data_IF_225712485743
#
_entry.id   IF_225712485743
#
_cell.length_a   1.000
_cell.length_b   1.000
_cell.length_c   1.000
_cell.angle_alpha   90.00
_cell.angle_beta   90.00
_cell.angle_gamma   90.00
#
_symmetry.space_group_name_H-M   'P 1'
#
loop_
_entity.id
_entity.type
_entity.pdbx_description
1 polymer ?
#
# COMPACT_ATOMS: atom_id res chain seq x y z
N UNK A 1 19.13 4.69 -3.29
CA UNK A 1 18.74 3.43 -3.57
C UNK A 1 18.18 2.89 -5.21
N UNK A 2 19.42 3.35 -6.09
CA UNK A 2 19.16 3.30 -7.57
C UNK A 2 18.60 1.65 -7.85
N UNK A 3 18.83 0.63 -7.21
CA UNK A 3 18.80 -0.50 -7.54
C UNK A 3 17.57 -0.84 -6.46
N UNK A 4 16.67 0.26 -5.59
CA UNK A 4 15.55 0.03 -4.81
C UNK A 4 15.41 -1.00 -3.54
N UNK A 5 16.75 -1.17 -3.20
CA UNK A 5 17.51 -2.06 -1.98
C UNK A 5 17.79 -1.30 -1.19
N UNK A 6 16.92 -1.60 0.50
CA UNK A 6 17.30 -1.11 1.71
C UNK A 6 18.70 -0.17 1.46
N UNK A 7 18.80 1.01 1.81
CA UNK A 7 19.82 1.25 2.71
C UNK A 7 20.75 1.21 3.90
N UNK A 8 21.81 0.30 4.16
CA UNK A 8 22.40 0.44 5.41
C UNK A 8 22.83 1.69 6.28
N UNK A 9 22.48 1.86 7.54
CA UNK A 9 22.18 2.81 8.12
C UNK A 9 24.01 3.80 8.17
N UNK A 10 24.87 3.20 7.49
CA UNK A 10 26.31 3.81 7.94
C UNK A 10 26.66 4.88 6.19
N UNK A 11 25.49 4.04 5.51
CA UNK A 11 25.37 4.72 4.04
C UNK A 11 24.28 5.94 3.64
N UNK A 12 23.76 6.11 4.78
CA UNK A 12 22.47 6.69 4.76
C UNK A 12 22.60 7.93 5.28
N UNK A 13 21.58 9.27 4.10
CA UNK A 13 21.22 10.63 4.80
C UNK A 13 20.35 10.58 6.33
N UNK A 14 19.35 9.62 6.40
CA UNK A 14 19.04 9.87 7.29
C UNK A 14 18.52 8.25 7.46
N UNK A 15 20.02 7.76 8.69
CA UNK A 15 20.42 6.54 9.50
C UNK A 15 19.46 5.54 9.66
N UNK A 16 18.32 5.90 10.00
CA UNK A 16 16.98 5.18 10.52
C UNK A 16 16.27 5.09 9.54
N UNK A 17 16.06 5.02 8.49
CA UNK A 17 14.84 5.15 7.25
C UNK A 17 15.67 4.07 6.29
N UNK A 18 14.39 2.80 6.22
CA UNK A 18 15.32 1.94 4.87
C UNK A 18 15.29 2.62 3.57
N UNK A 19 14.73 3.49 3.32
CA UNK A 19 14.60 4.04 2.06
C UNK A 19 14.40 5.91 2.45
N UNK A 20 16.02 6.20 2.52
CA UNK A 20 15.89 7.77 2.78
C UNK A 20 15.37 8.75 2.30
N UNK A 21 14.94 8.65 0.42
CA UNK A 21 14.51 9.50 -0.18
C UNK A 21 12.84 9.32 -0.28
N UNK A 22 12.65 8.01 0.10
CA UNK A 22 10.96 7.75 0.13
C UNK A 22 10.67 6.70 1.35
N UNK A 23 10.32 7.12 2.55
CA UNK A 23 9.89 6.23 3.36
C UNK A 23 9.11 5.03 3.20
N UNK A 24 7.89 5.34 2.63
CA UNK A 24 6.89 4.71 1.61
C UNK A 24 7.66 3.47 1.27
N UNK A 25 8.60 3.60 0.54
CA UNK A 25 9.14 2.80 -0.59
C UNK A 25 9.78 1.00 -0.10
N UNK A 26 9.79 1.56 1.26
CA UNK A 26 9.80 -0.33 2.09
C UNK A 26 8.89 -1.48 1.72
N UNK A 27 7.65 -0.69 1.49
CA UNK A 27 6.22 -2.00 1.38
C UNK A 27 6.61 -2.39 -0.34
N UNK A 28 6.81 -1.33 -0.96
CA UNK A 28 6.81 -1.73 -2.66
C UNK A 28 7.88 -2.71 -2.91
N UNK A 29 8.82 -2.95 -1.68
CA UNK A 29 10.24 -3.51 -2.13
C UNK A 29 9.93 -4.71 -1.40
N UNK A 30 8.88 -4.59 -0.41
CA UNK A 30 8.22 -5.96 0.12
C UNK A 30 7.35 -6.45 -0.54
N UNK A 31 6.35 -5.85 -1.60
CA UNK A 31 5.43 -5.96 -2.45
C UNK A 31 6.00 -7.10 -3.76
N UNK A 32 7.07 -6.20 -4.06
CA UNK A 32 8.07 -6.80 -5.26
C UNK A 32 8.78 -8.51 -4.31
N UNK A 33 9.47 -8.40 -3.78
CA UNK A 33 9.78 -9.52 -2.74
C UNK A 33 8.51 -10.77 -2.90
N UNK A 34 7.59 -10.74 -2.08
CA UNK A 34 5.82 -11.14 -2.13
C UNK A 34 5.61 -11.47 -3.29
N UNK A 35 5.64 -10.75 -4.59
CA UNK A 35 5.33 -10.87 -5.76
C UNK A 35 6.26 -12.17 -6.70
N UNK A 36 7.66 -11.73 -6.42
CA UNK A 36 9.02 -13.12 -6.99
C UNK A 36 8.56 -14.28 -5.81
N UNK A 37 8.42 -14.09 -4.92
CA UNK A 37 8.26 -15.66 -4.18
C UNK A 37 6.98 -15.98 -4.82
N UNK A 38 5.75 -15.25 -4.69
CA UNK A 38 4.19 -16.10 -5.35
C UNK A 38 4.39 -16.40 -6.57
N UNK A 39 5.23 -15.73 -7.96
CA UNK A 39 5.70 -15.76 -9.07
C UNK A 39 6.61 -17.58 -9.28
N UNK A 40 7.29 -17.90 -8.11
CA UNK A 40 7.91 -18.72 -8.25
C UNK A 40 7.43 -20.51 -7.77
N UNK A 41 6.52 -19.74 -6.82
CA UNK A 41 5.70 -20.83 -6.09
C UNK A 41 4.20 -21.08 -6.81
N UNK A 42 3.49 -20.59 -7.82
CA UNK A 42 2.11 -20.23 -8.14
C UNK A 42 1.03 -21.00 -8.62
N UNK A 43 1.93 -22.18 -8.84
CA UNK A 43 1.86 -23.37 -8.81
C UNK A 43 1.71 -24.59 -8.22
N UNK A 44 2.43 -24.18 -7.02
CA UNK A 44 2.21 -25.24 -6.33
C UNK A 44 1.35 -25.14 -4.47
N UNK A 45 1.06 -23.67 -4.70
CA UNK A 45 0.01 -23.01 -4.13
C UNK A 45 -1.30 -23.36 -3.81
N UNK A 46 -1.67 -24.69 -2.99
CA UNK A 46 -2.78 -25.10 -2.64
C UNK A 46 -3.36 -24.49 -1.80
N UNK A 47 -4.92 -24.87 -1.73
CA UNK A 47 -5.74 -23.80 -0.79
C UNK A 47 -5.11 -24.14 0.86
N UNK A 48 -4.73 -25.24 1.31
CA UNK A 48 -3.98 -25.66 2.40
C UNK A 48 -2.95 -24.88 2.29
N UNK A 49 -1.83 -24.98 1.52
CA UNK A 49 -0.80 -23.94 1.38
C UNK A 49 -0.51 -22.81 1.61
N UNK A 50 -1.47 -21.84 1.01
CA UNK A 50 -2.09 -20.57 0.95
C UNK A 50 -2.52 -20.32 2.61
N UNK A 51 -3.44 -21.07 3.21
CA UNK A 51 -3.97 -21.12 4.50
C UNK A 51 -2.44 -21.42 5.85
N UNK A 52 -2.18 -22.35 5.63
CA UNK A 52 -0.51 -22.32 6.43
C UNK A 52 0.26 -21.66 6.31
N UNK A 53 0.30 -20.86 5.53
CA UNK A 53 1.12 -19.45 5.23
C UNK A 53 0.61 -18.53 6.12
N UNK A 54 -0.45 -18.12 5.30
CA UNK A 54 -1.33 -16.55 6.45
C UNK A 54 -1.14 -17.27 7.63
N UNK A 55 -1.82 -18.31 8.11
CA UNK A 55 -1.74 -19.02 9.59
C UNK A 55 -0.47 -18.82 10.32
N UNK A 56 0.51 -18.96 9.86
CA UNK A 56 2.23 -18.79 10.67
C UNK A 56 2.18 -17.68 10.50
N UNK A 57 2.33 -16.80 9.80
CA UNK A 57 2.61 -15.37 9.51
C UNK A 57 1.94 -14.44 10.58
N UNK A 58 -0.14 -14.82 10.96
CA UNK A 58 -0.69 -14.22 11.56
C UNK A 58 0.06 -14.67 13.24
N UNK A 59 0.31 -15.84 13.47
CA UNK A 59 0.78 -16.23 15.33
C UNK A 59 2.12 -15.67 15.33
N UNK A 60 3.09 -15.50 14.05
CA UNK A 60 3.90 -14.22 14.44
C UNK A 60 3.52 -13.00 14.74
N UNK A 61 2.65 -12.71 13.78
CA UNK A 61 2.38 -11.35 14.26
C UNK A 61 1.69 -11.22 15.58
N UNK A 62 0.76 -11.91 16.10
CA UNK A 62 0.25 -12.34 17.23
C UNK A 62 1.09 -12.33 18.52
N UNK A 63 2.34 -13.10 18.25
CA UNK A 63 3.54 -12.97 19.15
C UNK A 63 4.60 -11.86 19.26
N UNK A 64 4.33 -10.91 18.37
CA UNK A 64 4.94 -9.70 18.08
C UNK A 64 3.93 -8.42 18.92
N UNK A 65 3.11 -8.58 18.65
CA UNK A 65 1.99 -7.68 19.33
C UNK A 65 1.65 -7.73 21.22
N UNK A 66 1.86 -9.49 21.18
CA UNK A 66 2.31 -9.75 22.60
C UNK A 66 3.06 -9.15 23.47
N UNK A 67 4.35 -9.29 22.57
CA UNK A 67 5.85 -8.61 23.26
C UNK A 67 6.01 -6.97 23.10
N UNK A 68 4.70 -6.25 22.48
CA UNK A 68 4.80 -5.18 22.22
C UNK A 68 5.09 -4.71 21.55
N UNK A 69 5.81 -5.22 19.91
CA UNK A 69 6.09 -4.53 18.86
C UNK A 69 4.96 -3.72 18.28
N UNK A 70 5.87 -2.63 17.46
CA UNK A 70 4.80 -1.92 16.47
C UNK A 70 4.52 -2.57 15.11
N UNK A 71 3.34 -3.26 15.04
CA UNK A 71 2.86 -3.84 13.94
C UNK A 71 2.43 -2.74 12.67
N UNK A 72 2.04 -1.32 13.01
CA UNK A 72 2.29 -0.19 12.09
C UNK A 72 3.45 0.22 11.13
N UNK A 73 4.91 -0.10 11.37
CA UNK A 73 6.18 0.00 11.07
C UNK A 73 6.77 -0.85 10.24
N UNK A 74 7.46 -0.44 9.41
CA UNK A 74 8.16 -0.82 8.51
C UNK A 74 9.18 0.16 7.72
N UNK A 75 9.35 1.38 7.92
CA UNK A 75 9.89 2.21 7.06
C UNK A 75 11.49 2.46 7.54
N UNK A 76 11.46 2.42 9.15
CA UNK A 76 12.83 2.34 9.94
C UNK A 76 13.28 1.47 10.16
N UNK A 77 14.49 0.82 10.52
CA UNK A 77 14.93 0.05 10.54
C UNK A 77 14.84 -0.81 12.29
N UNK A 78 14.70 0.04 13.36
CA UNK A 78 13.89 -0.32 14.28
C UNK A 78 12.51 -0.97 14.44
N UNK A 79 12.02 -0.30 14.00
CA UNK A 79 10.41 -1.12 13.57
C UNK A 79 9.88 -1.50 12.33
N UNK A 80 11.03 -2.08 11.87
CA UNK A 80 10.78 -3.21 10.36
C UNK A 80 10.43 -4.20 10.77
N UNK A 81 10.96 -5.09 12.00
CA UNK A 81 10.79 -6.60 12.40
C UNK A 81 9.44 -7.54 11.97
N UNK A 82 8.23 -6.68 11.73
CA UNK A 82 6.92 -7.01 11.76
C UNK A 82 6.35 -6.80 10.27
N UNK A 83 7.06 -5.94 9.62
CA UNK A 83 7.03 -5.86 8.29
C UNK A 83 6.79 -7.40 7.24
N UNK A 84 7.39 -8.06 7.41
CA UNK A 84 7.68 -9.55 6.40
C UNK A 84 6.83 -10.00 6.65
N UNK A 85 6.12 -10.26 8.77
CA UNK A 85 5.25 -11.58 8.95
C UNK A 85 4.01 -10.66 8.07
N UNK A 86 3.38 -9.19 8.36
CA UNK A 86 2.50 -8.57 7.70
C UNK A 86 2.68 -8.80 6.17
N UNK A 87 2.89 -8.78 5.76
CA UNK A 87 3.47 -8.65 4.32
C UNK A 87 2.67 -10.15 3.71
N UNK A 88 3.30 -10.74 4.60
CA UNK A 88 2.89 -12.70 4.41
C UNK A 88 1.41 -12.69 4.92
N UNK A 89 1.38 -12.76 5.77
CA UNK A 89 -0.03 -12.39 5.88
C UNK A 89 -1.01 -11.86 5.23
N UNK A 90 -0.99 -10.56 4.93
CA UNK A 90 -2.06 -9.96 3.67
C UNK A 90 -2.15 -10.14 2.42
N UNK A 91 -0.74 -10.45 2.00
CA UNK A 91 -0.60 -10.81 0.20
C UNK A 91 -1.37 -12.39 0.62
N UNK A 92 -0.66 -13.11 1.35
CA UNK A 92 -0.97 -14.84 1.16
C UNK A 92 -2.62 -14.63 1.35
N UNK A 93 -3.34 -14.35 2.35
CA UNK A 93 -4.66 -14.00 3.07
C UNK A 93 -5.66 -13.52 1.61
N UNK A 94 -5.16 -12.11 0.80
CA UNK A 94 -5.40 -11.94 -0.43
C UNK A 94 -5.73 -12.76 -1.22
N UNK A 95 -4.51 -13.54 -1.59
CA UNK A 95 -4.41 -14.53 -2.44
C UNK A 95 -5.56 -15.44 -2.31
N UNK A 96 -5.47 -16.04 -1.10
CA UNK A 96 -6.72 -16.70 -0.93
C UNK A 96 -8.12 -16.46 -1.04
N UNK A 97 -8.58 -15.11 -0.46
CA UNK A 97 -9.81 -14.73 -0.02
C UNK A 97 -9.82 -14.48 -2.36
N UNK A 98 -9.00 -14.19 -2.88
CA UNK A 98 -9.62 -13.85 -4.56
C UNK A 98 -9.71 -15.32 -5.27
N UNK A 99 -9.24 -16.64 -4.49
CA UNK A 99 -9.03 -17.55 -4.85
C UNK A 99 -10.97 -18.26 -4.53
N UNK A 100 -11.19 -18.20 -3.29
CA UNK A 100 -11.80 -19.01 -2.55
C UNK A 100 -13.02 -18.06 -1.95
N UNK A 101 -12.81 -16.71 -1.85
CA UNK A 101 -13.89 -16.09 -1.31
C UNK A 101 -14.89 -15.85 -2.28
N UNK A 102 -15.91 -17.13 -2.82
CA UNK A 102 -17.06 -16.59 -3.60
C UNK A 102 -18.28 -15.56 -2.85
N UNK A 103 -18.83 -14.83 -3.71
CA UNK A 103 -19.92 -14.35 -3.31
C UNK A 103 -20.52 -13.43 -4.40
N UNK A 104 -21.74 -13.22 -4.37
CA UNK A 104 -22.63 -12.31 -5.19
C UNK A 104 -22.25 -11.12 -4.76
N UNK A 105 -22.43 -10.48 -6.29
CA UNK A 105 -22.17 -8.77 -6.12
C UNK A 105 -23.14 -8.21 -5.48
N UNK A 106 -23.45 -7.40 -4.93
CA UNK A 106 -24.59 -6.24 -4.62
C UNK A 106 -24.19 -4.63 -4.91
N UNK A 107 -25.58 -4.09 -4.94
CA UNK A 107 -25.43 -2.61 -5.31
C UNK A 107 -24.84 -2.36 -4.21
N UNK A 108 -23.70 -1.13 -4.67
CA UNK A 108 -23.27 -0.66 -3.65
C UNK A 108 -22.86 0.66 -2.95
N UNK A 109 -24.03 1.76 -3.83
CA UNK A 109 -23.98 3.30 -4.07
C UNK A 109 -24.21 3.56 -2.53
N UNK A 110 -24.93 3.03 -1.26
CA UNK A 110 -25.92 3.30 -1.34
C UNK A 110 -24.95 3.16 0.74
N UNK A 111 -24.50 2.37 0.19
CA UNK A 111 -22.77 1.91 1.44
C UNK A 111 -21.83 2.30 1.59
N UNK A 112 -21.79 3.77 0.27
CA UNK A 112 -20.27 4.34 0.02
C UNK A 112 -20.16 4.96 1.44
N UNK A 113 -21.16 5.92 1.36
CA UNK A 113 -20.96 7.31 2.60
C UNK A 113 -20.61 6.45 4.34
N UNK A 114 -21.66 4.72 4.49
CA UNK A 114 -20.92 4.30 5.52
C UNK A 114 -19.86 3.59 5.16
N UNK A 115 -18.94 3.32 4.65
CA UNK A 115 -17.88 2.89 4.09
C UNK A 115 -16.65 3.79 4.32
N UNK A 116 -16.90 4.87 3.90
CA UNK A 116 -16.41 5.93 4.12
C UNK A 116 -15.96 6.75 5.67
N UNK A 117 -17.24 6.74 6.12
CA UNK A 117 -17.07 7.54 7.17
C UNK A 117 -16.67 6.00 8.39
N UNK A 118 -16.60 5.02 8.42
CA UNK A 118 -16.05 3.74 9.20
C UNK A 118 -14.69 3.99 8.30
N UNK A 119 -14.15 3.77 8.00
CA UNK A 119 -12.64 3.99 7.04
C UNK A 119 -12.09 5.49 7.88
N UNK A 120 -12.70 6.87 7.98
CA UNK A 120 -12.64 7.67 8.26
C UNK A 120 -12.37 7.63 9.79
N UNK A 121 -13.69 6.85 10.90
CA UNK A 121 -13.64 6.27 11.94
C UNK A 121 -11.90 5.82 12.55
N UNK A 122 -11.71 4.83 11.86
CA UNK A 122 -10.77 4.24 12.12
C UNK A 122 -8.92 4.48 11.97
N UNK A 123 -9.47 5.54 10.96
CA UNK A 123 -7.95 6.14 10.64
C UNK A 123 -8.02 7.35 11.67
N UNK A 124 -8.80 7.81 12.37
CA UNK A 124 -8.83 8.76 13.79
C UNK A 124 -8.01 8.25 14.83
N UNK A 125 -9.05 7.08 14.84
CA UNK A 125 -8.86 6.34 16.27
C UNK A 125 -7.65 5.32 16.80
N UNK A 126 -7.01 5.69 17.23
CA UNK A 126 -6.26 4.17 18.26
C UNK A 126 -5.95 4.92 18.95
N UNK A 127 -6.51 3.70 20.27
CA UNK A 127 -6.26 3.75 21.15
C UNK A 127 -5.06 3.71 21.64
N UNK A 128 -4.81 4.59 23.14
CA UNK A 128 -3.50 4.41 24.11
C UNK A 128 -3.34 3.34 24.61
N UNK A 129 -4.06 2.51 24.89
CA UNK A 129 -4.40 0.76 25.87
C UNK A 129 -4.01 0.24 24.99
N UNK A 130 -3.14 -1.07 24.66
CA UNK A 130 -3.46 -2.13 23.72
C UNK A 130 -3.38 -1.50 22.43
N UNK A 131 -2.57 -0.79 22.14
CA UNK A 131 -2.12 -0.30 20.86
C UNK A 131 -2.09 -1.39 19.40
N UNK A 132 -1.17 -2.33 20.12
CA UNK A 132 -0.77 -3.44 19.34
C UNK A 132 -1.76 -4.69 19.26
N UNK A 133 -2.75 -4.69 20.17
CA UNK A 133 -3.61 -5.63 20.12
C UNK A 133 -4.75 -5.50 19.26
N UNK A 134 -4.84 -3.65 18.99
CA UNK A 134 -5.87 -2.48 18.30
C UNK A 134 -5.24 -3.04 17.02
N UNK A 135 -3.96 -2.55 16.50
CA UNK A 135 -3.28 -2.71 15.23
C UNK A 135 -3.21 -4.20 14.96
N UNK A 136 -3.22 -5.19 15.48
CA UNK A 136 -3.39 -6.53 14.91
C UNK A 136 -4.57 -7.25 14.68
N UNK A 137 -5.74 -6.53 15.32
CA UNK A 137 -7.09 -6.87 14.52
C UNK A 137 -7.54 -5.68 13.72
N UNK A 138 -6.77 -4.92 13.39
CA UNK A 138 -6.77 -3.97 12.06
C UNK A 138 -6.53 -4.66 11.03
N UNK A 139 -4.95 -5.09 10.98
CA UNK A 139 -4.44 -5.99 9.99
C UNK A 139 -5.05 -7.44 9.92
N UNK A 140 -5.54 -8.28 11.06
CA UNK A 140 -6.35 -9.66 10.35
C UNK A 140 -7.69 -9.65 10.22
N UNK A 141 -8.57 -8.31 10.74
CA UNK A 141 -9.78 -8.66 10.94
C UNK A 141 -10.07 -7.80 10.04
N UNK A 142 -9.87 -6.28 10.51
CA UNK A 142 -10.95 -5.14 9.87
C UNK A 142 -11.17 -4.90 8.41
N UNK A 143 -9.35 -4.64 7.89
CA UNK A 143 -9.23 -3.96 6.63
C UNK A 143 -9.38 -5.48 6.12
N UNK A 144 -9.24 -6.45 6.36
CA UNK A 144 -9.15 -7.96 5.01
C UNK A 144 -11.05 -7.98 4.81
N UNK A 145 -11.58 -7.72 5.88
CA UNK A 145 -13.16 -7.51 6.19
C UNK A 145 -13.84 -6.33 5.17
N UNK A 146 -13.32 -5.18 5.09
CA UNK A 146 -13.26 -3.61 4.30
C UNK A 146 -13.28 -4.61 2.94
N UNK A 147 -12.17 -4.74 3.02
CA UNK A 147 -11.59 -5.05 1.29
C UNK A 147 -12.27 -6.24 0.62
N UNK A 148 -12.81 -7.15 1.27
CA UNK A 148 -13.51 -8.36 0.84
C UNK A 148 -15.15 -7.78 0.79
N UNK A 149 -15.33 -7.22 1.58
CA UNK A 149 -16.91 -6.08 1.57
C UNK A 149 -16.85 -5.34 0.70
N UNK A 150 -15.82 -4.39 0.09
CA UNK A 150 -15.95 -3.30 -0.94
C UNK A 150 -15.82 -4.47 -2.40
N UNK A 151 -15.24 -5.11 -2.30
CA UNK A 151 -14.74 -5.76 -3.83
C UNK A 151 -16.00 -6.61 -4.19
N UNK A 152 -16.97 -6.53 -3.42
CA UNK A 152 -18.28 -7.10 -3.14
C UNK A 152 -19.32 -6.00 -4.04
N UNK A 153 -19.09 -4.99 -4.27
CA UNK A 153 -19.90 -3.83 -4.02
C UNK A 153 -20.03 -3.43 -5.96
N UNK A 154 -21.11 -3.25 -6.62
CA UNK A 154 -21.04 -2.44 -7.93
C UNK A 154 -21.68 -1.51 -8.01
N UNK A 155 -20.72 -0.46 -8.08
CA UNK A 155 -20.96 0.99 -8.25
C UNK A 155 -21.34 1.31 -9.44
N UNK A 156 -22.29 2.74 -9.13
CA UNK A 156 -22.86 3.12 -10.44
C UNK A 156 -22.27 4.21 -10.72
N UNK A 157 -22.52 5.22 -11.77
CA UNK A 157 -22.88 6.52 -11.79
C UNK A 157 -21.51 7.47 -10.70
N UNK A 158 -21.81 8.49 -9.89
CA UNK A 158 -20.90 8.99 -9.65
C UNK A 158 -19.55 8.39 -8.55
N UNK A 159 -20.15 7.50 -7.86
CA UNK A 159 -19.64 6.50 -6.66
C UNK A 159 -18.45 5.81 -7.67
N UNK A 160 -19.07 5.00 -8.56
CA UNK A 160 -17.94 4.21 -9.90
C UNK A 160 -17.00 5.66 -10.02
N UNK A 161 -17.34 6.72 -10.79
CA UNK A 161 -16.42 7.57 -11.25
C UNK A 161 -14.98 7.70 -10.19
N UNK A 162 -15.67 7.93 -8.85
CA UNK A 162 -14.91 8.50 -8.06
C UNK A 162 -13.72 7.17 -7.18
N UNK A 163 -14.41 5.88 -7.51
CA UNK A 163 -13.75 4.45 -7.16
C UNK A 163 -12.46 4.49 -8.05
N UNK A 164 -13.46 4.44 -9.51
CA UNK A 164 -12.21 4.14 -10.54
C UNK A 164 -10.91 5.33 -10.59
N UNK A 165 -11.79 6.54 -10.51
CA UNK A 165 -10.26 7.58 -10.39
C UNK A 165 -9.29 7.72 -9.06
N UNK A 166 -9.65 7.52 -7.76
CA UNK A 166 -9.34 7.02 -6.92
C UNK A 166 -8.33 5.48 -7.05
N UNK A 167 -8.49 4.58 -7.34
CA UNK A 167 -7.94 3.43 -7.69
C UNK A 167 -6.77 3.75 -8.78
N UNK A 168 -7.04 4.35 -9.63
CA UNK A 168 -5.99 4.54 -10.69
C UNK A 168 -5.20 5.40 -10.28
N UNK A 169 -5.18 6.46 -9.56
CA UNK A 169 -4.15 7.58 -9.22
C UNK A 169 -3.53 6.72 -7.78
N UNK A 170 -4.23 5.49 -7.19
CA UNK A 170 -3.70 5.50 -5.79
C UNK A 170 -2.08 5.33 -5.75
N UNK A 171 -1.34 4.25 -6.56
CA UNK A 171 -0.44 4.02 -6.97
C UNK A 171 0.87 5.15 -6.92
N UNK A 172 0.71 6.03 -7.74
CA UNK A 172 0.96 7.45 -7.59
C UNK A 172 1.22 8.34 -6.53
N UNK A 173 -0.06 8.25 -6.25
CA UNK A 173 -0.28 8.73 -4.31
C UNK A 173 0.57 8.26 -3.51
N UNK A 174 0.68 7.05 -3.07
CA UNK A 174 1.71 6.10 -2.42
C UNK A 174 3.02 6.26 -2.88
N UNK A 175 3.53 6.76 -4.15
CA UNK A 175 4.90 6.84 -4.38
C UNK A 175 5.19 8.46 -4.15
N UNK A 176 4.30 9.11 -4.21
CA UNK A 176 4.55 10.71 -4.51
C UNK A 176 4.72 11.47 -3.03
N UNK A 177 3.37 11.30 -2.27
CA UNK A 177 2.63 11.64 -0.79
C UNK A 177 4.10 12.35 -0.37
N UNK A 178 4.43 11.49 0.32
CA UNK A 178 5.99 12.04 1.56
C UNK A 178 6.60 13.00 0.83
N UNK A 179 7.15 12.69 -0.27
CA UNK A 179 8.23 13.22 -0.71
C UNK A 179 7.97 14.67 -1.26
N UNK A 180 6.43 14.64 -1.39
CA UNK A 180 5.86 16.02 -1.95
C UNK A 180 5.43 16.58 -0.99
N UNK A 181 4.87 16.21 0.31
CA UNK A 181 4.54 16.58 1.35
C UNK A 181 6.01 17.56 1.87
N UNK A 182 7.18 16.98 2.33
CA UNK A 182 8.37 17.12 2.64
C UNK A 182 8.76 18.32 1.75
N UNK A 183 8.40 18.56 0.79
CA UNK A 183 9.04 19.37 -0.35
C UNK A 183 8.27 20.99 0.32
N UNK A 184 6.96 20.51 0.17
CA UNK A 184 6.04 21.74 0.73
C UNK A 184 6.21 22.02 2.01
N UNK A 185 6.54 21.79 3.13
CA UNK A 185 6.78 21.80 4.29
C UNK A 185 8.31 22.84 4.42
N UNK A 186 8.99 22.39 3.40
CA UNK A 186 10.42 23.02 3.66
C UNK A 186 10.17 24.37 3.23
N UNK A 187 9.43 24.22 2.01
CA UNK A 187 9.00 25.68 1.44
C UNK A 187 8.63 26.96 2.13
N UNK A 188 7.13 25.56 2.64
CA UNK A 188 6.49 26.47 3.82
C UNK A 188 7.27 27.39 4.84
N UNK A 189 7.84 26.40 5.46
CA UNK A 189 8.70 26.63 7.07
C UNK A 189 10.16 28.25 6.52
N UNK A 190 10.61 27.95 4.96
CA UNK A 190 11.17 28.77 4.64
C UNK A 190 10.82 30.20 4.53
N UNK A 191 9.85 29.99 4.13
CA UNK A 191 8.82 31.80 3.85
C UNK A 191 8.01 32.21 4.94
N UNK A 192 7.43 30.80 5.59
CA UNK A 192 7.00 31.74 7.16
C UNK A 192 6.95 31.45 8.40
N UNK A 193 8.33 30.63 8.29
CA UNK A 193 9.23 30.12 9.38
C UNK A 193 7.96 29.37 10.62
N UNK A 194 6.83 28.97 10.12
CA UNK A 194 5.95 28.11 10.61
C UNK A 194 6.78 26.78 10.29
N UNK A 195 6.27 26.09 11.70
CA UNK A 195 6.65 24.88 11.68
C UNK A 195 5.60 23.82 11.45
N UNK A 196 5.82 22.83 10.08
CA UNK A 196 4.56 21.77 10.12
C UNK A 196 3.77 21.71 11.25
N UNK A 197 4.14 21.26 12.24
CA UNK A 197 2.39 20.73 13.29
C UNK A 197 1.56 22.65 13.90
N UNK A 198 2.11 23.48 13.22
CA UNK A 198 1.73 24.49 13.98
C UNK A 198 0.31 25.18 12.35
N UNK A 199 0.55 24.13 11.49
CA UNK A 199 -0.81 24.66 10.34
C UNK A 199 -1.52 24.29 10.77
N UNK A 200 -2.94 24.72 10.26
CA UNK A 200 -4.34 24.33 10.80
C UNK A 200 -4.70 23.31 9.51
N UNK A 201 -6.06 22.94 9.44
CA UNK A 201 -7.19 22.60 8.26
C UNK A 201 -6.64 23.35 7.01
N UNK A 202 -6.35 24.30 6.53
CA UNK A 202 -6.38 24.86 5.18
C UNK A 202 -4.96 23.87 4.79
N UNK A 203 -4.13 23.85 5.17
CA UNK A 203 -2.46 23.82 4.45
C UNK A 203 -2.50 22.24 4.69
N UNK A 204 -3.50 21.50 5.44
CA UNK A 204 -3.51 20.14 5.02
C UNK A 204 -4.31 19.91 3.82
N UNK A 205 -5.33 20.65 3.76
CA UNK A 205 -6.49 20.82 2.62
C UNK A 205 -5.83 20.79 0.82
N UNK A 206 -4.86 21.99 0.87
CA UNK A 206 -4.04 22.44 -0.05
C UNK A 206 -2.96 21.55 -0.20
N UNK A 207 -2.09 20.79 0.33
CA UNK A 207 -1.02 19.90 0.19
C UNK A 207 -2.16 18.68 -0.47
N UNK A 208 -3.11 18.44 0.34
CA UNK A 208 -3.44 17.20 -0.17
C UNK A 208 -3.70 17.47 -1.34
N UNK A 209 -4.46 18.43 -1.65
CA UNK A 209 -4.99 18.75 -3.06
C UNK A 209 -3.72 18.76 -4.16
N UNK A 210 -2.67 19.57 -3.93
CA UNK A 210 -1.50 19.30 -4.42
C UNK A 210 -1.19 18.17 -4.82
N UNK A 211 -1.05 17.08 -3.62
CA UNK A 211 -0.30 15.67 -3.96
C UNK A 211 -1.28 15.30 -5.02
N UNK A 212 -2.61 15.18 -4.86
CA UNK A 212 -3.83 14.67 -5.68
C UNK A 212 -3.28 15.13 -6.87
N UNK A 213 -3.69 16.42 -7.69
CA UNK A 213 -3.18 16.75 -8.90
C UNK A 213 -1.65 16.37 -9.52
N UNK A 214 -0.70 16.26 -8.39
CA UNK A 214 0.64 16.03 -8.75
C UNK A 214 0.34 14.45 -9.62
N UNK A 215 -0.45 13.49 -8.21
CA UNK A 215 -0.05 12.20 -8.42
C UNK A 215 -1.23 11.53 -10.01
N UNK A 216 -2.75 12.40 -10.07
CA UNK A 216 -2.87 12.23 -11.22
C UNK A 216 -2.45 12.24 -12.36
N UNK A 217 -1.85 13.41 -13.00
CA UNK A 217 -1.09 14.31 -13.57
C UNK A 217 0.03 12.96 -13.97
N UNK A 218 1.16 12.30 -13.16
CA UNK A 218 2.26 11.83 -12.98
C UNK A 218 1.48 10.44 -13.64
N UNK A 219 0.23 9.68 -13.09
CA UNK A 219 -0.34 8.46 -13.86
C UNK A 219 -0.68 8.80 -14.83
N UNK A 220 -1.45 9.90 -15.31
CA UNK A 220 -2.26 9.83 -16.70
C UNK A 220 -1.19 10.29 -18.32
N UNK A 221 -0.49 11.09 -17.03
CA UNK A 221 0.57 11.58 -18.57
C UNK A 221 1.93 10.71 -18.79
N UNK A 222 2.20 10.22 -17.74
CA UNK A 222 3.83 9.44 -17.57
C UNK A 222 3.60 8.09 -17.36
N UNK A 223 3.07 7.68 -16.12
CA UNK A 223 2.78 5.67 -16.10
C UNK A 223 1.90 5.42 -16.75
N UNK A 224 1.10 5.65 -17.36
CA UNK A 224 -0.35 5.38 -18.50
C UNK A 224 0.67 4.97 -19.81
N UNK A 225 1.39 6.08 -20.34
CA UNK A 225 2.06 6.25 -21.33
C UNK A 225 3.41 5.10 -21.59
N UNK A 226 4.46 5.48 -20.51
CA UNK A 226 5.06 4.73 -20.01
C UNK A 226 4.87 2.52 -19.84
N UNK A 227 3.83 2.34 -19.97
CA UNK A 227 3.25 1.11 -19.82
C UNK A 227 2.99 0.73 -21.25
N UNK A 228 2.48 1.05 -21.81
CA UNK A 228 1.75 1.00 -23.24
C UNK A 228 3.00 0.77 -23.47
N UNK A 229 3.80 1.51 -23.40
CA UNK A 229 5.48 1.99 -24.54
C UNK A 229 6.24 0.38 -24.06
N UNK A 230 6.29 0.02 -22.67
CA UNK A 230 6.90 -1.12 -22.22
C UNK A 230 5.65 -2.42 -22.97
N UNK A 231 4.55 -2.37 -23.20
CA UNK A 231 4.12 -3.78 -22.97
C UNK A 231 4.23 -3.80 -24.27
N UNK A 232 4.27 -2.75 -25.38
CA UNK A 232 4.55 -2.85 -26.86
C UNK A 232 5.59 -3.66 -26.93
N UNK A 233 6.92 -3.29 -26.61
CA UNK A 233 8.17 -3.36 -26.76
C UNK A 233 8.49 -5.09 -26.19
N UNK A 234 7.67 -5.63 -25.37
CA UNK A 234 7.63 -6.96 -24.31
C UNK A 234 6.93 -7.39 -25.39
N UNK A 235 5.78 -7.12 -26.06
CA UNK A 235 4.91 -8.21 -26.72
C UNK A 235 5.91 -8.29 -28.62
N UNK A 236 6.79 -7.27 -28.74
CA UNK A 236 7.62 -7.48 -30.45
C UNK A 236 8.71 -8.07 -29.66
N UNK A 237 9.12 -8.49 -28.52
CA UNK A 237 10.64 -9.04 -28.26
C UNK A 237 9.78 -10.63 -27.99
N UNK A 238 8.73 -10.98 -27.34
CA UNK A 238 7.86 -12.50 -27.43
C UNK A 238 7.76 -12.87 -29.27
N UNK A 239 7.32 -11.81 -29.84
CA UNK A 239 6.99 -12.05 -31.36
C UNK A 239 7.72 -12.42 -31.99
N UNK A 240 9.71 -11.97 -31.71
CA UNK A 240 11.03 -11.89 -32.10
C UNK A 240 11.41 -13.78 -32.00
N UNK A 241 11.36 -13.54 -31.07
CA UNK A 241 11.46 -14.71 -30.25
C UNK A 241 11.14 -16.30 -30.28
N UNK A 242 9.65 -16.38 -30.85
CA UNK A 242 9.08 -17.17 -31.39
C UNK A 242 9.36 -17.37 -33.08
N UNK A 243 9.94 -16.49 -33.89
CA UNK A 243 9.90 -16.30 -35.11
C UNK A 243 11.47 -17.10 -35.33
N UNK A 244 12.50 -16.74 -34.05
CA UNK A 244 13.87 -17.46 -34.47
C UNK A 244 13.89 -18.92 -33.82
N UNK A 245 12.64 -19.26 -33.29
CA UNK A 245 12.66 -20.82 -33.05
C UNK A 245 12.14 -21.59 -33.94
N UNK A 246 12.54 -21.10 -35.38
CA UNK A 246 11.82 -22.00 -36.67
C UNK A 246 13.23 -22.33 -37.41
#
# INVERSE_FOLDING_TARGET
SLLFLPTPPSLSVGPDLLFPLNGPAWSLFYELVANAVFAALALRLARRSLAAIFSLAFLVLALMAWQGFSLGGGAHWDGTIAAPARIAFSFFLGVYLRRYATGVSRDGNLYMPILLALCAGLMIFRPAGNAQLYDLAMIVLVWPWLVLMASRLRLSGFWRAIALFSGNISYAIYALHTPLIRIVNILDESVTGTLRNQHGLPFVVGTSILVIAVAAFAHYVYDKNARTLLRHLLSLRRAREEVTQF
#
